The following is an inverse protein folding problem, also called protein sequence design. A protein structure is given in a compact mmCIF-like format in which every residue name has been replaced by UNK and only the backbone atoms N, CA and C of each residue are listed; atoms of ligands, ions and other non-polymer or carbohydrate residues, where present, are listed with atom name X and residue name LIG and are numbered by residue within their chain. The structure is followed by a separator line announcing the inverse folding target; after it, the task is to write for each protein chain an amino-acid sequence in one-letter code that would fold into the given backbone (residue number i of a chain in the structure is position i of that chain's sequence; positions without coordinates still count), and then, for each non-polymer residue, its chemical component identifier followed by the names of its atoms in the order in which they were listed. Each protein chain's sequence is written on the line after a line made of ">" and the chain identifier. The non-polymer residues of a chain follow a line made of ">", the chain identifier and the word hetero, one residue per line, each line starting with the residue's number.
data_IF_718581149076
#
_entry.id   IF_718581149076
#
_cell.length_a   1.000
_cell.length_b   1.000
_cell.length_c   1.000
_cell.angle_alpha   90.00
_cell.angle_beta   90.00
_cell.angle_gamma   90.00
#
_symmetry.space_group_name_H-M   'P 1'
#
loop_
_entity.id
_entity.type
_entity.pdbx_description
1 polymer ?
#
# COMPACT_ATOMS: atom_id res chain seq x y z
N UNK A 1 -9.33 88.90 29.84
CA UNK A 1 -9.74 89.21 28.44
C UNK A 1 -10.84 87.95 28.10
N UNK A 2 -12.05 88.59 27.66
CA UNK A 2 -12.96 87.90 26.44
C UNK A 2 -13.17 86.35 26.42
N UNK A 3 -14.27 85.90 26.95
CA UNK A 3 -14.79 84.72 26.38
C UNK A 3 -15.57 84.90 24.80
N UNK A 4 -15.38 83.41 24.43
CA UNK A 4 -16.71 83.07 23.54
C UNK A 4 -17.11 81.94 23.31
N UNK A 5 -18.42 82.00 23.16
CA UNK A 5 -19.22 80.91 23.10
C UNK A 5 -19.00 79.95 22.08
N UNK A 6 -19.33 78.63 22.27
CA UNK A 6 -19.81 77.79 21.13
C UNK A 6 -20.82 76.65 21.83
N UNK A 7 -22.19 76.11 21.34
CA UNK A 7 -23.12 75.39 22.28
C UNK A 7 -22.95 74.05 21.32
N UNK A 8 -22.88 73.23 22.26
CA UNK A 8 -23.25 71.55 22.00
C UNK A 8 -24.79 71.08 22.56
N UNK A 9 -25.89 70.98 21.78
CA UNK A 9 -27.31 70.25 21.95
C UNK A 9 -27.10 68.93 22.75
N UNK A 10 -28.03 67.93 23.56
CA UNK A 10 -27.83 67.09 24.09
C UNK A 10 -28.87 66.89 22.64
N UNK A 11 -28.37 65.32 22.31
CA UNK A 11 -29.21 64.51 21.82
C UNK A 11 -29.08 62.95 22.56
N UNK A 12 -30.23 62.55 23.08
CA UNK A 12 -30.47 61.12 23.77
C UNK A 12 -30.49 60.55 22.43
N UNK A 13 -29.33 59.57 22.41
CA UNK A 13 -29.08 58.26 22.00
C UNK A 13 -30.04 56.73 22.37
N UNK A 14 -31.03 56.23 21.75
CA UNK A 14 -32.10 55.50 22.62
C UNK A 14 -31.10 53.65 21.99
N UNK A 15 -30.49 53.37 23.16
CA UNK A 15 -29.76 51.83 22.81
C UNK A 15 -30.90 50.92 22.14
N UNK A 16 -31.09 51.01 20.88
CA UNK A 16 -31.85 49.76 20.27
C UNK A 16 -31.13 48.48 20.09
N UNK A 17 -31.07 47.61 20.83
CA UNK A 17 -30.16 46.28 20.59
C UNK A 17 -30.89 45.32 19.55
N UNK A 18 -30.33 45.71 18.53
CA UNK A 18 -30.25 44.48 17.06
C UNK A 18 -29.62 43.55 17.36
N UNK A 19 -30.33 42.18 18.09
CA UNK A 19 -29.64 41.34 17.63
C UNK A 19 -28.89 40.78 16.09
N UNK A 20 -27.77 40.74 15.74
CA UNK A 20 -27.50 40.57 14.32
C UNK A 20 -27.68 38.98 14.65
N UNK A 21 -28.55 38.02 13.93
CA UNK A 21 -28.53 36.87 14.00
C UNK A 21 -27.46 35.80 13.66
N UNK A 22 -26.47 35.90 13.68
CA UNK A 22 -25.58 34.60 13.67
C UNK A 22 -26.32 33.40 12.69
N UNK A 23 -26.20 33.53 11.46
CA UNK A 23 -26.20 32.54 10.89
C UNK A 23 -25.26 31.32 10.72
N UNK A 24 -24.93 30.06 11.54
CA UNK A 24 -24.37 29.25 11.29
C UNK A 24 -24.14 28.77 9.65
N UNK A 25 -22.41 29.10 9.26
CA UNK A 25 -22.30 28.29 7.75
C UNK A 25 -23.01 26.94 8.44
N UNK A 26 -23.20 26.20 6.98
CA UNK A 26 -23.93 24.60 6.97
C UNK A 26 -22.47 24.00 6.74
N UNK A 27 -22.18 23.26 8.02
CA UNK A 27 -20.57 22.22 8.18
C UNK A 27 -21.41 21.38 7.41
N UNK A 28 -20.87 21.05 5.70
CA UNK A 28 -20.68 20.17 5.28
C UNK A 28 -19.52 19.19 5.28
N UNK A 29 -19.44 18.48 6.26
CA UNK A 29 -19.22 17.20 6.39
C UNK A 29 -18.78 16.42 7.30
N UNK A 30 -20.32 16.58 8.00
CA UNK A 30 -20.50 14.64 8.57
C UNK A 30 -20.22 13.74 7.61
N UNK A 31 -19.29 12.83 7.99
CA UNK A 31 -18.68 11.67 7.23
C UNK A 31 -19.99 10.93 8.04
N UNK A 32 -21.42 10.44 7.42
CA UNK A 32 -21.78 9.16 7.77
C UNK A 32 -20.66 8.45 7.71
N UNK A 33 -20.30 7.61 8.40
CA UNK A 33 -19.97 6.25 8.86
C UNK A 33 -20.82 5.54 7.60
N UNK A 34 -19.68 4.84 6.53
CA UNK A 34 -20.34 4.18 5.59
C UNK A 34 -20.41 2.46 5.65
N UNK A 35 -20.67 2.20 6.81
CA UNK A 35 -20.75 0.80 7.72
C UNK A 35 -21.93 0.45 6.91
N UNK A 36 -21.73 -0.15 5.51
CA UNK A 36 -22.55 -1.35 5.33
C UNK A 36 -22.35 -2.49 5.65
N UNK A 37 -23.26 -2.47 6.93
CA UNK A 37 -23.61 -4.00 7.72
C UNK A 37 -24.35 -4.51 6.95
N UNK A 38 -23.72 -5.24 5.84
CA UNK A 38 -24.40 -6.16 5.28
C UNK A 38 -23.82 -7.71 4.92
N UNK A 39 -22.55 -7.92 6.09
CA UNK A 39 -21.51 -8.88 5.56
C UNK A 39 -22.50 -10.01 5.54
N UNK A 40 -23.85 -10.26 6.24
CA UNK A 40 -24.95 -11.28 5.63
C UNK A 40 -25.43 -11.78 4.66
N UNK A 41 -24.98 -11.27 3.85
CA UNK A 41 -25.37 -12.24 2.29
C UNK A 41 -24.43 -12.16 1.72
N UNK A 42 -23.19 -12.56 2.23
CA UNK A 42 -22.12 -13.43 0.97
C UNK A 42 -21.73 -14.82 2.01
N UNK A 43 -22.02 -15.95 1.74
CA UNK A 43 -21.89 -17.32 2.23
C UNK A 43 -21.33 -17.82 1.14
N UNK A 44 -19.81 -18.17 1.61
CA UNK A 44 -18.54 -18.83 0.68
C UNK A 44 -18.06 -19.80 1.84
N UNK A 45 -17.98 -21.38 1.46
CA UNK A 45 -17.88 -22.57 2.02
C UNK A 45 -16.17 -22.02 2.26
N UNK A 46 -15.14 -22.07 1.08
CA UNK A 46 -13.73 -22.06 1.08
C UNK A 46 -13.13 -20.93 0.28
N UNK A 47 -12.21 -20.38 -0.01
CA UNK A 47 -11.45 -19.29 -0.66
C UNK A 47 -9.92 -19.50 -0.11
N UNK A 48 -9.07 -19.65 -1.61
CA UNK A 48 -7.38 -19.26 -1.51
C UNK A 48 -7.65 -17.65 -1.88
N UNK A 49 -6.21 -16.72 -0.98
CA UNK A 49 -5.72 -15.83 -1.41
C UNK A 49 -4.18 -15.74 -1.75
N UNK A 50 -3.95 -15.61 -2.88
CA UNK A 50 -2.96 -15.30 -3.88
C UNK A 50 -2.29 -13.97 -4.36
N UNK A 51 -0.84 -13.90 -4.18
CA UNK A 51 -0.66 -13.06 -4.66
C UNK A 51 0.71 -11.93 -4.32
N UNK A 52 0.62 -11.01 -3.89
CA UNK A 52 2.16 -9.95 -3.20
C UNK A 52 1.87 -9.46 -2.02
N UNK A 53 3.15 -8.31 -1.50
CA UNK A 53 2.46 -7.96 -0.37
C UNK A 53 1.01 -7.01 0.04
N UNK A 54 0.62 -6.45 -1.21
CA UNK A 54 -0.67 -5.87 -0.74
C UNK A 54 -1.82 -6.70 -0.52
N UNK A 55 -1.80 -8.16 -0.82
CA UNK A 55 -2.84 -9.13 0.08
C UNK A 55 -2.05 -10.03 1.00
N UNK A 56 -0.80 -9.86 1.24
CA UNK A 56 -0.27 -10.23 2.66
C UNK A 56 -0.28 -9.43 3.95
N UNK A 57 -0.74 -8.21 3.30
CA UNK A 57 -1.06 -7.05 4.04
C UNK A 57 0.49 -6.45 5.32
N UNK A 58 1.32 -6.50 4.43
CA UNK A 58 2.79 -6.37 4.84
C UNK A 58 2.97 -5.13 6.12
N UNK A 59 3.01 -5.14 7.44
CA UNK A 59 2.91 -4.07 8.31
C UNK A 59 1.94 -4.05 9.16
N UNK A 60 0.92 -5.05 8.66
CA UNK A 60 -0.18 -4.79 9.58
C UNK A 60 -0.28 -5.85 10.83
N UNK A 61 -1.33 -5.93 12.16
CA UNK A 61 -0.84 -6.75 13.17
C UNK A 61 -0.75 -8.56 12.70
N UNK A 62 0.50 -8.97 13.09
CA UNK A 62 0.50 -10.22 12.90
C UNK A 62 -0.56 -11.48 13.21
N UNK A 63 -0.59 -12.54 12.47
CA UNK A 63 -1.48 -13.66 13.08
C UNK A 63 -1.32 -13.71 14.70
N UNK A 64 -2.26 -13.82 15.83
CA UNK A 64 -1.71 -14.51 17.02
C UNK A 64 -1.32 -15.46 17.31
N UNK A 65 -0.40 -15.43 17.90
CA UNK A 65 0.39 -16.47 18.65
C UNK A 65 -0.78 -18.23 18.74
N UNK A 66 -0.21 -19.48 18.13
CA UNK A 66 0.69 -19.83 17.68
C UNK A 66 1.09 -20.25 16.22
N UNK A 67 -0.03 -19.03 15.38
CA UNK A 67 0.12 -19.16 14.34
C UNK A 67 1.05 -17.73 13.76
N UNK A 68 2.03 -17.14 14.55
CA UNK A 68 2.78 -15.77 14.11
C UNK A 68 4.05 -17.09 14.00
N UNK A 69 4.41 -16.49 12.94
CA UNK A 69 5.91 -16.88 12.91
C UNK A 69 6.86 -15.57 12.24
N UNK A 70 7.40 -15.10 13.15
CA UNK A 70 8.60 -13.71 12.75
C UNK A 70 9.60 -13.95 11.79
N UNK A 71 9.75 -15.18 11.37
CA UNK A 71 10.71 -16.20 10.23
C UNK A 71 10.04 -16.04 8.98
N UNK A 72 8.72 -15.79 8.97
CA UNK A 72 8.04 -15.95 7.54
C UNK A 72 8.41 -15.07 6.78
N UNK A 73 8.71 -15.00 5.97
CA UNK A 73 9.03 -13.95 4.92
C UNK A 73 7.77 -13.23 3.88
N UNK A 74 6.64 -14.09 3.70
CA UNK A 74 5.64 -13.85 3.22
C UNK A 74 4.54 -12.09 3.80
N UNK A 75 4.93 -12.38 5.09
CA UNK A 75 5.09 -11.06 5.98
C UNK A 75 2.91 -10.92 5.81
N UNK A 76 2.71 -12.16 6.71
CA UNK A 76 1.22 -12.03 6.72
C UNK A 76 0.40 -11.06 7.50
N UNK A 77 -0.38 -10.62 7.23
CA UNK A 77 -0.56 -9.80 8.62
C UNK A 77 -2.35 -9.58 8.94
N UNK A 78 -3.24 -9.98 9.99
CA UNK A 78 -4.28 -10.12 9.76
C UNK A 78 -5.25 -8.11 9.88
N UNK A 79 -4.43 -7.83 9.45
CA UNK A 79 -5.04 -6.33 8.60
C UNK A 79 -5.49 -6.53 7.25
N UNK A 80 -4.69 -7.59 6.82
CA UNK A 80 -4.79 -7.32 5.28
C UNK A 80 -6.42 -8.13 5.02
N UNK A 81 -6.56 -6.93 3.54
CA UNK A 81 -7.79 -7.33 2.85
C UNK A 81 -8.70 -8.85 3.07
N UNK A 82 -7.75 -10.21 2.51
CA UNK A 82 -8.32 -11.39 2.36
C UNK A 82 -8.57 -12.36 3.89
N UNK A 83 -7.66 -11.75 4.71
CA UNK A 83 -8.09 -12.05 6.22
C UNK A 83 -9.23 -11.68 6.65
N UNK A 84 -9.41 -10.22 6.10
CA UNK A 84 -10.75 -9.55 7.21
C UNK A 84 -11.85 -10.00 6.21
N UNK A 85 -11.64 -10.51 4.67
CA UNK A 85 -13.07 -11.28 4.04
C UNK A 85 -13.07 -12.91 4.79
N UNK A 86 -12.30 -13.33 5.48
CA UNK A 86 -12.09 -14.58 5.86
C UNK A 86 -13.45 -14.99 7.19
N UNK A 87 -12.92 -13.22 7.65
CA UNK A 87 -13.66 -13.06 9.33
C UNK A 87 -15.12 -12.74 8.98
N UNK A 88 -15.29 -11.81 7.57
CA UNK A 88 -16.66 -11.36 7.52
C UNK A 88 -18.07 -12.21 6.52
N UNK A 89 -17.23 -13.52 6.82
CA UNK A 89 -18.33 -14.66 5.93
C UNK A 89 -19.11 -15.31 7.26
N UNK A 90 -20.11 -15.85 6.83
CA UNK A 90 -20.76 -16.87 7.69
C UNK A 90 -20.35 -18.27 7.42
N UNK A 91 -19.33 -18.18 8.32
CA UNK A 91 -18.29 -19.30 8.04
C UNK A 91 -18.70 -20.66 8.34
N UNK A 92 -19.69 -22.31 7.89
CA UNK A 92 -20.06 -23.42 8.77
C UNK A 92 -18.54 -23.91 9.37
N UNK A 93 -18.77 -25.37 10.19
CA UNK A 93 -17.18 -25.41 10.77
C UNK A 93 -16.52 -26.60 9.28
N UNK A 94 -17.31 -26.19 8.45
CA UNK A 94 -16.33 -27.12 7.10
C UNK A 94 -15.63 -25.69 6.28
N UNK A 95 -15.74 -24.75 6.63
CA UNK A 95 -15.30 -23.93 5.39
C UNK A 95 -13.57 -23.73 6.28
N UNK A 96 -12.65 -23.71 5.27
CA UNK A 96 -11.47 -22.92 4.63
C UNK A 96 -11.07 -22.14 4.47
N UNK A 97 -10.44 -20.79 4.98
CA UNK A 97 -9.49 -19.76 4.06
C UNK A 97 -7.81 -20.83 4.42
N UNK A 98 -7.49 -21.02 3.17
CA UNK A 98 -5.76 -20.98 2.33
C UNK A 98 -5.38 -19.17 2.18
N UNK A 99 -4.13 -19.39 2.95
CA UNK A 99 -3.74 -18.12 2.41
C UNK A 99 -2.20 -17.99 2.34
N UNK A 100 -2.05 -17.63 1.11
CA UNK A 100 -0.77 -18.08 -0.46
C UNK A 100 -0.07 -16.95 -0.26
N UNK A 101 -0.81 -15.95 -0.17
CA UNK A 101 -0.03 -14.32 -0.73
C UNK A 101 1.51 -14.39 0.11
N UNK A 102 2.34 -13.59 -0.49
CA UNK A 102 3.63 -13.49 -0.21
C UNK A 102 4.23 -12.52 -0.48
N UNK A 103 4.64 -11.57 0.54
CA UNK A 103 5.62 -10.03 0.45
C UNK A 103 6.81 -10.49 -0.95
N UNK A 104 6.58 -9.53 -1.56
CA UNK A 104 7.90 -9.82 -3.02
C UNK A 104 7.68 -10.62 -4.23
N UNK A 105 6.56 -11.30 -3.78
CA UNK A 105 6.16 -12.17 -4.92
C UNK A 105 5.92 -11.63 -6.51
N UNK A 106 6.23 -12.06 -7.46
CA UNK A 106 6.17 -11.32 -8.87
C UNK A 106 5.33 -12.67 -9.30
N UNK A 107 5.09 -12.23 -10.62
CA UNK A 107 3.67 -13.22 -11.36
C UNK A 107 4.57 -14.55 -11.49
N UNK A 108 5.66 -15.14 -11.67
CA UNK A 108 6.63 -16.13 -11.56
C UNK A 108 6.39 -17.06 -10.39
N UNK A 109 6.21 -15.99 -9.50
CA UNK A 109 6.49 -16.77 -8.30
C UNK A 109 5.12 -17.59 -7.88
N UNK A 110 3.64 -17.23 -8.52
CA UNK A 110 2.80 -17.93 -8.62
C UNK A 110 2.64 -19.17 -9.37
N UNK A 111 3.08 -19.44 -10.44
CA UNK A 111 3.09 -20.31 -11.46
C UNK A 111 3.83 -21.97 -11.18
N UNK A 112 3.12 -22.81 -11.36
CA UNK A 112 3.35 -23.95 -11.41
C UNK A 112 4.79 -24.79 -11.38
N UNK A 113 5.74 -23.62 -12.07
CA UNK A 113 7.09 -23.88 -12.24
C UNK A 113 8.16 -23.52 -11.37
N UNK A 114 7.02 -22.45 -10.21
CA UNK A 114 8.69 -22.01 -9.41
C UNK A 114 8.17 -23.45 -8.57
N UNK A 115 9.73 -23.22 -7.60
CA UNK A 115 9.88 -24.36 -6.67
C UNK A 115 9.09 -24.12 -5.38
N UNK A 116 8.14 -22.74 -5.46
CA UNK A 116 7.68 -21.98 -4.17
C UNK A 116 6.02 -21.67 -4.58
N UNK A 117 5.83 -22.24 -5.74
CA UNK A 117 4.73 -22.36 -6.43
C UNK A 117 3.42 -21.64 -5.27
N UNK A 118 2.85 -20.64 -5.26
CA UNK A 118 1.54 -20.24 -4.41
C UNK A 118 0.73 -21.18 -4.91
N UNK A 119 0.09 -21.48 -6.26
CA UNK A 119 -0.52 -22.29 -7.17
C UNK A 119 -0.36 -23.44 -6.43
N UNK A 120 1.12 -24.22 -6.79
CA UNK A 120 0.77 -25.70 -6.42
C UNK A 120 0.31 -25.90 -5.24
N UNK A 121 0.21 -24.98 -4.33
CA UNK A 121 0.17 -25.38 -2.91
C UNK A 121 -1.46 -25.08 -2.71
N UNK A 122 -2.47 -24.23 -3.62
CA UNK A 122 -3.59 -24.51 -3.43
C UNK A 122 -4.27 -25.85 -3.23
N UNK A 123 -4.60 -26.44 -1.76
CA UNK A 123 -5.43 -27.30 -1.40
C UNK A 123 -6.42 -27.97 -2.38
N UNK A 124 -6.31 -29.03 -3.06
CA UNK A 124 -7.47 -28.93 -4.06
C UNK A 124 -8.27 -30.13 -3.56
N UNK A 125 -7.67 -30.79 -2.24
CA UNK A 125 -8.99 -31.95 -1.83
C UNK A 125 -10.15 -31.36 -1.04
N UNK A 126 -10.37 -30.03 -1.09
CA UNK A 126 -10.82 -29.42 -0.22
C UNK A 126 -12.16 -29.21 -1.56
N UNK A 127 -13.70 -30.01 -0.87
CA UNK A 127 -14.55 -30.24 -2.13
C UNK A 127 -15.12 -28.73 -2.49
N UNK A 128 -14.81 -28.13 -1.76
CA UNK A 128 -15.92 -26.76 -1.84
C UNK A 128 -15.45 -24.98 -2.20
N UNK A 129 -14.26 -25.41 -3.07
CA UNK A 129 -13.18 -24.19 -3.10
C UNK A 129 -14.48 -22.92 -4.17
N UNK A 130 -14.70 -21.91 -3.82
CA UNK A 130 -15.74 -21.22 -4.00
C UNK A 130 -15.13 -19.92 -4.61
N UNK A 131 -13.98 -19.45 -4.47
CA UNK A 131 -13.32 -18.37 -5.49
C UNK A 131 -11.69 -18.50 -4.90
N UNK A 132 -10.89 -17.23 -5.74
CA UNK A 132 -9.82 -17.14 -5.17
C UNK A 132 -9.53 -15.57 -5.72
N UNK A 133 -9.02 -14.95 -4.27
CA UNK A 133 -8.09 -13.67 -4.50
C UNK A 133 -6.85 -14.00 -5.22
N UNK A 134 -6.86 -12.59 -5.86
CA UNK A 134 -5.02 -12.04 -6.54
C UNK A 134 -4.78 -10.69 -6.49
N UNK A 135 -4.17 -10.49 -5.95
CA UNK A 135 -3.51 -9.39 -6.10
C UNK A 135 -1.54 -9.38 -6.32
N UNK A 136 -1.44 -9.03 -7.89
CA UNK A 136 -0.11 -9.35 -7.93
C UNK A 136 0.60 -8.62 -9.23
N UNK A 137 2.15 -8.26 -9.31
CA UNK A 137 2.12 -7.52 -10.45
C UNK A 137 3.29 -6.25 -10.30
N UNK A 138 2.78 -5.21 -9.53
CA UNK A 138 3.56 -4.56 -8.76
C UNK A 138 4.93 -4.85 -8.72
N UNK A 139 5.80 -6.01 -8.30
CA UNK A 139 6.90 -6.67 -8.24
C UNK A 139 7.63 -6.84 -9.33
N UNK A 140 6.37 -6.94 -10.68
CA UNK A 140 6.76 -7.47 -11.96
C UNK A 140 7.48 -6.23 -13.13
N UNK A 141 6.84 -4.78 -12.68
CA UNK A 141 6.46 -3.79 -12.84
C UNK A 141 8.03 -2.76 -12.57
N UNK A 142 8.23 -3.67 -11.06
CA UNK A 142 9.49 -2.49 -10.47
C UNK A 142 9.23 -1.50 -9.67
N UNK A 143 8.13 -1.06 -9.42
CA UNK A 143 7.30 -0.41 -8.81
C UNK A 143 8.40 -0.36 -7.38
N UNK A 144 9.08 -1.23 -6.64
CA UNK A 144 9.69 -0.68 -5.65
C UNK A 144 11.46 -0.06 -5.90
N UNK A 145 11.84 -0.59 -7.13
CA UNK A 145 12.95 0.56 -7.68
C UNK A 145 12.50 1.94 -7.74
N UNK A 146 11.57 2.18 -8.75
CA UNK A 146 10.87 3.78 -8.43
C UNK A 146 10.75 4.27 -7.61
N UNK A 147 9.89 3.55 -6.45
CA UNK A 147 9.92 4.65 -4.89
C UNK A 147 11.16 4.27 -4.45
N UNK A 148 12.38 3.68 -4.55
CA UNK A 148 13.33 3.98 -4.00
C UNK A 148 14.08 5.11 -4.77
N UNK A 149 13.88 4.98 -6.15
CA UNK A 149 14.64 6.32 -6.85
C UNK A 149 13.87 7.95 -6.28
N UNK A 150 12.66 7.69 -6.69
CA UNK A 150 11.34 9.12 -6.53
C UNK A 150 11.42 9.40 -5.34
N UNK A 151 11.27 8.56 -4.04
CA UNK A 151 10.70 8.78 -3.00
C UNK A 151 11.79 8.95 -1.84
N UNK A 152 12.70 7.25 -1.60
CA UNK A 152 13.18 7.37 -0.46
C UNK A 152 14.69 7.31 -0.35
N UNK A 153 15.18 6.88 -1.25
CA UNK A 153 16.48 6.62 -2.13
C UNK A 153 17.29 6.14 -0.66
N UNK A 154 17.06 4.74 -0.41
CA UNK A 154 17.79 3.95 0.89
C UNK A 154 19.51 4.12 0.35
N UNK A 155 19.99 3.52 -0.81
CA UNK A 155 21.18 3.68 -1.28
C UNK A 155 22.16 5.02 -1.09
N UNK A 156 21.40 6.25 -0.65
CA UNK A 156 21.93 7.22 -0.79
C UNK A 156 22.43 7.94 -2.06
N UNK A 157 23.49 8.84 -2.15
CA UNK A 157 23.44 9.58 -3.46
C UNK A 157 24.56 8.49 -4.68
N UNK A 158 24.94 7.34 -4.17
CA UNK A 158 25.34 6.45 -4.47
C UNK A 158 25.29 5.60 -5.85
N UNK A 159 23.77 5.80 -6.01
CA UNK A 159 23.28 5.18 -7.65
C UNK A 159 23.39 5.94 -8.69
N UNK A 160 23.34 5.33 -10.19
CA UNK A 160 23.28 5.89 -11.69
C UNK A 160 22.14 5.98 -11.63
N UNK A 161 20.98 5.03 -11.38
CA UNK A 161 19.64 5.35 -11.42
C UNK A 161 19.00 6.79 -11.04
N UNK A 162 18.84 7.25 -11.77
CA UNK A 162 17.67 8.92 -11.07
C UNK A 162 16.53 8.64 -11.18
N UNK A 163 15.26 9.23 -10.45
CA UNK A 163 14.41 9.48 -10.81
C UNK A 163 13.83 9.54 -12.18
N UNK A 164 14.14 10.77 -12.57
CA UNK A 164 13.73 10.33 -14.02
C UNK A 164 14.37 9.55 -15.06
N UNK A 165 15.31 8.89 -15.00
CA UNK A 165 15.49 7.61 -15.82
C UNK A 165 14.42 6.14 -15.08
N UNK A 166 14.12 6.09 -13.74
CA UNK A 166 13.37 5.26 -13.03
C UNK A 166 11.98 5.56 -13.75
N UNK A 167 11.42 6.40 -13.88
CA UNK A 167 9.92 7.02 -14.37
C UNK A 167 9.53 6.49 -15.58
N UNK A 168 11.18 6.94 -16.39
CA UNK A 168 10.89 7.24 -18.00
C UNK A 168 10.92 5.22 -18.55
N UNK A 169 12.15 4.72 -17.51
CA UNK A 169 12.07 2.93 -18.20
C UNK A 169 10.27 2.56 -17.59
N UNK A 170 9.72 2.74 -16.80
CA UNK A 170 8.71 2.38 -16.33
C UNK A 170 7.41 2.85 -17.19
N UNK A 171 7.30 3.78 -17.76
CA UNK A 171 6.67 4.77 -18.21
C UNK A 171 6.59 4.28 -19.77
N UNK A 172 7.79 3.47 -20.34
CA UNK A 172 7.95 2.51 -21.85
C UNK A 172 7.44 1.36 -21.21
N UNK A 173 7.60 1.26 -20.20
CA UNK A 173 7.24 -0.44 -20.24
C UNK A 173 5.54 -0.76 -19.76
N UNK A 174 4.90 0.20 -19.69
CA UNK A 174 3.52 0.32 -19.55
C UNK A 174 3.05 0.80 -20.96
N UNK A 175 3.09 2.08 -20.90
CA UNK A 175 2.56 2.89 -22.49
C UNK A 175 3.01 2.52 -23.53
N UNK A 176 4.23 1.94 -23.86
CA UNK A 176 4.68 2.41 -25.44
C UNK A 176 4.04 2.06 -25.93
N UNK A 177 3.82 2.48 -27.09
CA UNK A 177 3.26 2.73 -28.35
C UNK A 177 3.54 1.20 -29.33
N UNK A 178 4.61 0.53 -29.24
CA UNK A 178 4.92 -0.50 -29.85
C UNK A 178 4.80 -1.64 -28.25
N UNK A 179 4.59 -2.75 -28.17
CA UNK A 179 4.23 -3.45 -26.89
C UNK A 179 5.81 -3.99 -26.17
N UNK A 180 5.82 -2.85 -25.18
CA UNK A 180 7.63 -3.60 -24.98
C UNK A 180 7.70 -4.78 -24.50
N UNK A 181 8.55 -5.76 -24.62
CA UNK A 181 8.98 -6.89 -24.31
C UNK A 181 7.85 -7.11 -22.95
N UNK A 182 8.51 -6.24 -21.81
CA UNK A 182 7.96 -5.73 -20.69
C UNK A 182 6.84 -5.71 -20.35
N UNK A 183 5.61 -5.12 -21.43
CA UNK A 183 4.64 -5.10 -21.25
C UNK A 183 3.82 -6.34 -21.70
N UNK A 184 4.39 -7.10 -22.91
CA UNK A 184 3.65 -8.51 -23.53
C UNK A 184 3.67 -9.33 -22.05
N UNK A 185 5.05 -9.28 -22.01
CA UNK A 185 5.11 -10.20 -21.02
C UNK A 185 4.86 -10.23 -19.29
N UNK A 186 4.25 -8.95 -19.21
CA UNK A 186 3.58 -8.84 -17.54
C UNK A 186 1.74 -9.41 -18.03
N UNK A 187 1.28 -8.80 -19.39
CA UNK A 187 -0.01 -9.40 -19.99
C UNK A 187 -0.18 -10.51 -19.71
N UNK A 188 1.07 -11.86 -20.39
CA UNK A 188 0.97 -12.37 -21.06
C UNK A 188 0.85 -13.95 -19.35
N UNK A 189 2.28 -13.17 -18.55
CA UNK A 189 2.30 -13.82 -17.35
C UNK A 189 0.60 -13.71 -16.32
N UNK A 190 0.46 -12.49 -16.67
CA UNK A 190 -1.02 -12.41 -15.68
C UNK A 190 -2.09 -13.53 -16.06
N UNK A 191 -1.87 -13.45 -17.33
CA UNK A 191 -3.08 -14.29 -17.93
C UNK A 191 -2.23 -16.09 -17.94
N UNK A 192 -1.36 -16.07 -17.84
CA UNK A 192 -0.96 -17.58 -17.45
C UNK A 192 -1.50 -17.81 -15.95
N UNK A 193 -0.91 -16.82 -14.94
CA UNK A 193 -1.39 -17.03 -13.60
C UNK A 193 -2.98 -17.57 -13.74
N UNK A 194 -3.69 -16.67 -14.25
CA UNK A 194 -5.55 -17.03 -14.27
C UNK A 194 -5.82 -18.19 -14.95
N UNK A 195 -4.92 -18.73 -15.70
CA UNK A 195 -5.53 -19.90 -16.32
C UNK A 195 -4.63 -20.99 -15.52
N UNK A 196 -3.62 -21.32 -15.09
CA UNK A 196 -2.95 -22.08 -14.33
C UNK A 196 -4.12 -21.87 -12.48
N UNK A 197 -4.26 -21.17 -12.28
CA UNK A 197 -4.91 -20.89 -11.12
C UNK A 197 -6.75 -22.16 -11.63
N UNK A 198 -7.61 -21.41 -12.61
CA UNK A 198 -8.62 -22.25 -13.82
C UNK A 198 -7.98 -23.85 -13.25
N UNK A 199 -7.18 -23.88 -14.25
CA UNK A 199 -6.73 -25.58 -14.25
C UNK A 199 -6.27 -26.60 -12.94
N UNK A 200 -6.09 -26.24 -11.77
CA UNK A 200 -6.22 -26.43 -10.85
C UNK A 200 -7.30 -26.38 -9.89
N UNK A 201 -8.34 -26.15 -9.90
CA UNK A 201 -10.43 -26.31 -9.73
C UNK A 201 -10.48 -27.86 -10.03
N UNK A 202 -11.12 -28.09 -9.37
CA UNK A 202 -11.55 -29.53 -9.48
C UNK A 202 -13.11 -29.22 -10.01
N UNK A 203 -13.15 -28.81 -11.22
CA UNK A 203 -14.35 -28.45 -11.59
C UNK A 203 -15.89 -28.56 -11.67
N UNK A 204 -15.58 -29.84 -11.01
CA UNK A 204 -16.81 -30.90 -10.95
C UNK A 204 -17.60 -30.97 -9.55
N UNK A 205 -16.52 -30.12 -8.66
CA UNK A 205 -16.79 -29.85 -7.14
C UNK A 205 -17.33 -28.74 -7.05
N UNK A 206 -16.70 -27.74 -7.96
CA UNK A 206 -16.71 -26.13 -7.70
C UNK A 206 -16.84 -26.00 -9.09
N UNK A 207 -18.42 -26.08 -9.89
CA UNK A 207 -18.73 -25.13 -11.03
C UNK A 207 -19.12 -23.43 -10.74
N UNK A 208 -19.31 -23.33 -9.60
CA UNK A 208 -18.94 -22.21 -9.10
C UNK A 208 -18.21 -20.86 -9.21
N UNK A 209 -16.88 -21.60 -9.22
CA UNK A 209 -15.67 -21.02 -8.66
C UNK A 209 -15.09 -19.86 -9.52
N UNK A 210 -14.99 -18.66 -9.04
CA UNK A 210 -13.98 -17.75 -9.45
C UNK A 210 -13.41 -16.54 -9.08
N UNK A 211 -12.60 -16.00 -9.86
CA UNK A 211 -11.04 -15.30 -9.33
C UNK A 211 -11.27 -13.58 -9.31
N UNK A 212 -11.28 -13.19 -8.40
CA UNK A 212 -11.45 -12.29 -7.82
C UNK A 212 -9.80 -11.43 -8.38
N UNK A 213 -9.49 -10.21 -9.26
CA UNK A 213 -8.32 -9.95 -9.23
C UNK A 213 -8.20 -8.02 -8.41
N UNK A 214 -7.18 -7.85 -7.72
CA UNK A 214 -7.47 -6.66 -7.13
C UNK A 214 -6.70 -5.79 -7.74
N UNK A 215 -6.72 -4.41 -8.01
CA UNK A 215 -5.88 -3.60 -8.61
C UNK A 215 -4.78 -2.89 -7.65
N UNK A 216 -4.44 -1.52 -7.91
CA UNK A 216 -3.68 -0.44 -6.94
C UNK A 216 -4.56 0.51 -6.76
N UNK A 217 -4.02 1.20 -5.57
CA UNK A 217 -4.44 2.62 -5.56
C UNK A 217 -2.82 3.51 -5.63
N UNK A 218 -3.17 4.59 -6.36
CA UNK A 218 -2.17 6.21 -6.50
C UNK A 218 -1.82 6.10 -5.23
N UNK A 219 -0.99 6.81 -4.80
CA UNK A 219 -0.01 6.56 -3.67
C UNK A 219 -0.58 8.41 -2.94
N UNK A 220 -0.07 9.40 -3.90
CA UNK A 220 -0.21 11.06 -4.15
C UNK A 220 -1.83 11.23 -4.27
N UNK A 221 -1.87 12.35 -3.78
CA UNK A 221 -2.97 13.84 -4.93
C UNK A 221 -1.90 14.78 -5.62
N UNK A 222 -2.51 14.29 -6.54
CA UNK A 222 -1.69 14.99 -7.44
C UNK A 222 -2.22 17.02 -8.03
N UNK A 223 -2.79 17.07 -6.91
CA UNK A 223 -3.30 18.25 -7.60
C UNK A 223 -2.97 19.41 -6.65
N UNK A 224 -2.75 19.08 -5.31
CA UNK A 224 -2.27 20.24 -4.53
C UNK A 224 -0.92 20.51 -5.29
N UNK A 225 -0.30 21.38 -4.46
CA UNK A 225 0.80 22.07 -4.58
C UNK A 225 2.05 21.85 -3.34
N UNK A 226 1.52 21.73 -2.43
CA UNK A 226 1.64 21.12 -0.50
C UNK A 226 2.56 20.42 -0.94
N UNK A 227 3.31 19.21 -1.30
CA UNK A 227 4.56 18.47 -1.25
C UNK A 227 5.20 18.98 -2.39
N UNK A 228 5.87 20.03 -2.90
CA UNK A 228 6.24 20.26 -3.97
C UNK A 228 7.93 20.93 -3.34
N UNK A 229 7.56 20.88 -2.15
CA UNK A 229 9.01 21.09 -1.42
C UNK A 229 9.38 20.25 -0.41
N UNK A 230 8.29 19.31 -0.34
CA UNK A 230 8.70 18.29 0.94
C UNK A 230 9.65 16.93 0.09
N UNK A 231 10.02 16.05 0.62
CA UNK A 231 11.23 14.97 0.24
C UNK A 231 10.99 14.09 1.36
N UNK A 232 10.34 12.60 1.24
CA UNK A 232 10.58 11.39 2.44
C UNK A 232 12.11 10.78 2.33
N UNK A 233 12.86 11.29 1.80
CA UNK A 233 14.09 10.56 1.48
C UNK A 233 14.87 10.52 3.00
N UNK A 234 15.31 9.71 3.19
CA UNK A 234 15.53 9.51 4.56
C UNK A 234 17.28 9.80 5.22
N UNK A 235 18.47 10.12 4.10
CA UNK A 235 18.92 11.13 4.47
C UNK A 235 19.63 12.15 4.66
N UNK A 236 20.57 12.59 5.27
CA UNK A 236 20.98 13.53 5.16
C UNK A 236 22.77 13.74 5.58
N UNK A 237 23.25 14.41 4.63
CA UNK A 237 24.63 14.51 4.40
C UNK A 237 24.89 15.62 3.14
N UNK A 238 26.21 14.96 2.54
CA UNK A 238 27.08 16.19 1.58
C UNK A 238 25.92 14.83 0.45
N UNK A 239 26.00 15.91 -0.93
CA UNK A 239 25.42 15.16 -1.97
C UNK A 239 23.55 14.32 -1.76
N UNK A 240 23.12 14.42 -0.48
CA UNK A 240 21.79 13.96 -0.53
C UNK A 240 20.33 15.49 -0.91
N UNK A 241 20.84 16.29 -1.12
CA UNK A 241 20.22 17.04 -1.97
C UNK A 241 18.73 16.44 -1.75
N UNK A 242 17.55 16.62 -1.08
CA UNK A 242 16.32 15.67 -1.13
C UNK A 242 15.43 15.57 -2.13
N UNK A 243 15.51 14.63 -3.02
CA UNK A 243 14.32 14.69 -4.14
C UNK A 243 13.14 15.05 -3.86
N UNK A 244 12.58 16.06 -4.66
CA UNK A 244 11.07 16.52 -3.80
C UNK A 244 10.01 16.16 -4.55
N UNK A 245 9.05 15.95 -3.70
CA UNK A 245 7.39 15.03 -4.15
C UNK A 245 7.05 16.33 -4.89
N UNK A 246 8.06 16.64 -6.36
CA UNK A 246 6.92 17.97 -6.99
C UNK A 246 5.47 17.14 -7.78
N UNK A 247 4.73 18.02 -7.84
CA UNK A 247 3.50 18.00 -8.64
C UNK A 247 3.67 16.93 -10.02
N UNK A 248 4.86 16.96 -10.86
CA UNK A 248 4.97 16.24 -11.97
C UNK A 248 5.78 14.85 -11.49
N UNK A 249 6.22 14.77 -10.40
CA UNK A 249 6.58 13.56 -10.02
C UNK A 249 5.50 12.95 -9.65
N UNK A 250 4.72 13.33 -8.55
CA UNK A 250 3.61 12.46 -8.32
C UNK A 250 2.26 12.34 -9.19
N UNK A 251 2.24 12.80 -10.51
CA UNK A 251 1.53 12.81 -11.48
C UNK A 251 2.33 11.70 -12.37
N UNK A 252 3.49 11.74 -12.34
CA UNK A 252 3.83 10.71 -13.30
C UNK A 252 3.88 8.80 -12.77
N UNK A 253 3.78 9.44 -11.13
CA UNK A 253 3.97 7.66 -10.34
C UNK A 253 3.04 7.53 -10.36
N UNK A 254 1.53 8.19 -10.14
CA UNK A 254 -0.11 7.78 -10.16
C UNK A 254 -0.37 7.51 -11.42
N UNK A 255 0.50 7.83 -12.68
CA UNK A 255 -0.11 7.97 -13.95
C UNK A 255 0.29 6.10 -14.40
N UNK A 256 1.51 5.60 -13.77
CA UNK A 256 2.20 4.28 -13.43
C UNK A 256 1.19 3.74 -12.84
N UNK A 257 0.93 3.59 -12.16
CA UNK A 257 -0.03 2.84 -11.37
C UNK A 257 -2.11 2.67 -12.08
N UNK A 258 -2.61 3.87 -12.49
CA UNK A 258 -3.54 3.52 -13.51
C UNK A 258 -3.18 3.08 -14.57
N UNK A 259 -1.95 2.81 -15.39
CA UNK A 259 -1.01 2.40 -16.42
C UNK A 259 -1.44 0.88 -15.79
N UNK A 260 -0.96 0.22 -14.78
CA UNK A 260 -0.91 -0.82 -14.52
C UNK A 260 -2.00 -2.14 -14.01
N UNK A 261 -3.33 -1.25 -13.42
CA UNK A 261 -4.59 -1.39 -13.21
C UNK A 261 -5.04 -1.81 -14.25
N UNK A 262 -5.11 -0.36 -16.06
CA UNK A 262 -5.37 -0.62 -17.03
C UNK A 262 -4.90 -1.92 -17.69
N UNK A 263 -4.02 -2.57 -17.54
CA UNK A 263 -3.55 -3.78 -18.20
C UNK A 263 -4.08 -4.62 -17.13
N UNK A 264 -3.95 -4.77 -15.76
CA UNK A 264 -4.72 -6.02 -15.64
C UNK A 264 -6.02 -6.45 -15.23
N UNK A 265 -6.92 -5.04 -15.99
CA UNK A 265 -8.38 -4.88 -15.95
C UNK A 265 -8.64 -5.60 -17.47
N UNK A 266 -7.60 -5.23 -18.28
CA UNK A 266 -7.86 -5.75 -19.77
C UNK A 266 -7.41 -7.21 -19.62
N UNK A 267 -6.24 -7.58 -19.45
CA UNK A 267 -6.29 -9.42 -18.98
C UNK A 267 -7.51 -10.01 -18.38
N UNK A 268 -8.19 -9.36 -17.10
CA UNK A 268 -9.22 -9.93 -16.86
C UNK A 268 -10.44 -9.80 -18.04
N UNK A 269 -10.58 -9.08 -18.94
CA UNK A 269 -11.68 -9.04 -19.87
C UNK A 269 -11.17 -10.03 -21.02
N UNK A 270 -10.31 -9.84 -21.14
CA UNK A 270 -9.56 -10.71 -22.23
C UNK A 270 -9.77 -12.85 -21.75
N UNK A 271 -9.81 -12.89 -20.74
CA UNK A 271 -9.41 -14.52 -20.61
C UNK A 271 -10.90 -14.15 -19.79
N UNK A 272 -11.72 -13.23 -19.87
CA UNK A 272 -13.46 -13.20 -19.25
C UNK A 272 -14.28 -14.67 -19.72
N UNK A 273 -14.15 -15.60 -18.99
CA UNK A 273 -15.20 -16.68 -19.15
C UNK A 273 -16.17 -16.65 -18.24
N UNK A 274 -16.50 -15.27 -17.59
CA UNK A 274 -17.73 -14.98 -16.50
C UNK A 274 -17.28 -15.16 -14.87
N UNK A 275 -16.02 -15.65 -15.35
CA UNK A 275 -15.54 -16.26 -13.85
C UNK A 275 -14.09 -15.32 -13.11
N UNK A 276 -13.72 -14.60 -14.12
CA UNK A 276 -12.71 -13.57 -13.44
C UNK A 276 -13.89 -12.37 -13.17
N UNK A 277 -13.06 -10.96 -12.11
CA UNK A 277 -13.47 -10.06 -11.95
C UNK A 277 -12.48 -9.30 -11.62
N UNK A 278 -12.13 -7.89 -12.33
CA UNK A 278 -11.69 -6.86 -11.95
C UNK A 278 -12.16 -5.85 -10.52
N UNK A 279 -11.26 -5.57 -9.17
CA UNK A 279 -11.81 -4.88 -8.39
C UNK A 279 -10.66 -3.56 -8.56
N UNK A 280 -11.45 -2.62 -8.98
CA UNK A 280 -10.73 -1.40 -9.12
C UNK A 280 -11.20 -0.61 -7.44
N UNK A 281 -10.32 -0.66 -6.34
CA UNK A 281 -10.68 0.20 -5.29
C UNK A 281 -9.66 1.79 -5.35
N UNK A 282 -8.81 2.36 -6.45
CA UNK A 282 -8.43 3.43 -6.35
C UNK A 282 -8.51 4.58 -6.17
N UNK A 283 -10.14 4.95 -6.39
CA UNK A 283 -10.67 5.83 -6.14
C UNK A 283 -11.61 5.99 -4.64
N UNK A 284 -11.18 4.68 -4.16
CA UNK A 284 -11.33 4.97 -2.50
C UNK A 284 -10.87 6.03 -1.70
N UNK A 285 -9.61 5.63 -2.25
CA UNK A 285 -7.94 6.33 -1.53
C UNK A 285 -8.21 7.87 -2.00
N UNK A 286 -9.46 8.73 -2.49
CA UNK A 286 -9.40 9.93 -2.53
C UNK A 286 -9.39 10.44 -1.30
N UNK A 287 -8.68 11.63 -1.10
CA UNK A 287 -8.48 12.10 0.32
C UNK A 287 -7.40 11.81 1.40
N UNK A 288 -7.54 10.84 0.95
CA UNK A 288 -6.53 9.93 2.04
C UNK A 288 -5.10 9.48 1.65
N UNK A 289 -4.64 9.83 0.58
CA UNK A 289 -3.47 9.52 -0.11
C UNK A 289 -2.52 10.55 0.52
N UNK A 290 -1.09 10.25 0.65
CA UNK A 290 0.19 10.91 0.63
C UNK A 290 -0.12 12.52 0.36
N UNK A 291 0.18 13.43 0.56
CA UNK A 291 -0.04 15.54 0.16
C UNK A 291 -1.40 16.03 -0.55
N UNK A 292 -2.50 15.36 0.14
CA UNK A 292 -4.07 15.47 0.56
C UNK A 292 -4.38 17.20 1.12
N UNK A 293 -5.16 17.94 0.94
CA UNK A 293 -5.30 19.21 0.87
C UNK A 293 -5.62 19.28 2.22
N UNK A 294 -4.33 20.45 2.55
CA UNK A 294 -4.50 20.45 4.34
C UNK A 294 -3.75 19.95 5.10
N UNK A 295 -2.58 19.09 4.95
CA UNK A 295 -1.58 18.11 5.52
C UNK A 295 -0.48 18.83 5.11
N UNK A 296 0.50 18.53 6.39
CA UNK A 296 1.62 18.61 6.11
C UNK A 296 2.67 17.08 6.56
N UNK A 297 3.24 17.16 5.00
CA UNK A 297 3.71 16.13 4.91
C UNK A 297 5.64 15.93 5.32
N UNK A 298 5.90 14.98 5.85
CA UNK A 298 5.35 13.79 6.32
C UNK A 298 4.73 13.64 7.34
N UNK A 299 3.45 13.15 7.31
CA UNK A 299 2.49 12.89 8.94
C UNK A 299 2.58 12.11 9.72
N UNK A 300 3.22 11.51 10.22
CA UNK A 300 3.34 10.39 11.08
C UNK A 300 2.04 10.04 11.99
N UNK A 301 1.48 11.00 12.60
CA UNK A 301 0.21 10.92 13.32
C UNK A 301 -1.01 11.16 12.52
N UNK A 302 -1.20 11.84 11.60
CA UNK A 302 -1.92 11.81 10.62
C UNK A 302 -2.77 10.08 10.61
N UNK A 303 -3.66 10.24 11.19
CA UNK A 303 -4.25 8.56 11.08
C UNK A 303 -5.21 8.47 9.42
N UNK A 304 -5.92 9.81 8.58
CA UNK A 304 -6.06 9.62 7.90
C UNK A 304 -5.34 9.47 6.80
N UNK A 305 -4.44 9.27 6.59
CA UNK A 305 -3.25 8.61 5.51
C UNK A 305 -3.20 7.78 5.58
N UNK A 306 -3.69 6.47 4.52
CA UNK A 306 -3.95 5.47 4.14
C UNK A 306 -2.90 4.39 3.78
N UNK A 307 -1.64 4.77 3.52
CA UNK A 307 -0.39 4.21 3.34
C UNK A 307 0.56 4.30 4.95
N UNK A 308 1.32 3.58 5.07
CA UNK A 308 2.76 3.42 6.03
C UNK A 308 3.23 4.66 5.37
N UNK A 309 4.01 5.45 5.85
CA UNK A 309 5.22 5.75 6.37
C UNK A 309 6.28 5.32 6.65
N UNK A 310 7.38 4.79 6.81
CA UNK A 310 8.38 4.03 7.24
C UNK A 310 8.25 4.15 8.66
N UNK A 311 8.32 2.94 9.31
CA UNK A 311 7.86 3.01 10.86
C UNK A 311 6.47 3.89 11.44
N UNK A 312 5.85 4.20 10.66
CA UNK A 312 4.14 4.93 10.29
C UNK A 312 3.33 3.67 11.47
N UNK A 313 2.81 3.64 12.38
CA UNK A 313 1.98 2.87 13.21
C UNK A 313 0.32 2.25 12.73
N UNK A 314 0.17 1.24 12.71
CA UNK A 314 -1.07 0.43 12.16
C UNK A 314 -2.29 1.32 12.95
N UNK A 315 -3.53 1.49 12.14
CA UNK A 315 -4.78 2.10 12.57
C UNK A 315 -5.77 0.73 12.14
N UNK A 316 -7.00 0.52 13.07
CA UNK A 316 -8.10 -0.18 12.92
C UNK A 316 -9.38 0.83 12.49
N UNK A 317 -10.35 0.09 11.95
CA UNK A 317 -11.47 0.46 11.79
C UNK A 317 -12.06 2.01 12.61
N UNK A 318 -11.77 1.60 14.05
CA UNK A 318 -11.80 2.63 15.09
C UNK A 318 -11.33 3.50 15.44
N UNK A 319 -10.18 3.85 14.38
CA UNK A 319 -9.09 4.74 15.08
C UNK A 319 -8.23 4.22 16.13
N UNK A 320 -8.41 3.26 16.08
CA UNK A 320 -7.59 2.51 17.66
C UNK A 320 -5.99 2.09 16.66
N UNK A 321 -4.99 3.02 17.56
CA UNK A 321 -3.93 2.27 17.20
C UNK A 321 -3.35 1.02 17.54
N UNK A 322 -2.52 0.12 16.62
CA UNK A 322 -2.19 -1.18 17.33
C UNK A 322 -0.92 -0.60 17.95
N UNK A 323 -1.17 -1.16 19.34
CA UNK A 323 0.80 -1.03 20.10
C UNK A 323 1.00 -2.30 19.70
N UNK A 324 1.15 -3.57 19.29
CA UNK A 324 1.83 -4.65 19.28
C UNK A 324 3.15 -4.31 17.89
N UNK A 325 3.67 -3.42 17.56
CA UNK A 325 4.64 -3.52 16.46
C UNK A 325 6.20 -4.24 16.74
N UNK A 326 6.04 -4.60 18.35
CA UNK A 326 7.20 -5.29 18.96
C UNK A 326 7.68 -6.72 18.49
N UNK A 327 6.52 -7.43 17.74
CA UNK A 327 6.75 -8.51 17.57
C UNK A 327 6.97 -9.13 15.94
N UNK A 328 7.40 -8.00 15.23
CA UNK A 328 7.93 -8.34 14.10
C UNK A 328 9.53 -8.38 13.69
N UNK A 329 9.70 -9.21 12.85
CA UNK A 329 11.07 -10.00 12.62
C UNK A 329 11.96 -8.79 12.50
N UNK A 330 12.40 -8.80 13.33
CA UNK A 330 14.34 -8.30 13.84
C UNK A 330 15.52 -9.26 13.28
N UNK A 331 16.38 -8.93 12.49
CA UNK A 331 17.44 -9.39 11.75
C UNK A 331 17.94 -9.05 12.80
N UNK A 332 19.12 -10.05 13.01
CA UNK A 332 20.62 -10.13 14.02
C UNK A 332 21.50 -9.68 13.24
N UNK A 333 22.57 -8.98 14.07
CA UNK A 333 23.54 -7.92 13.54
C UNK A 333 24.35 -8.81 12.78
N UNK A 334 24.44 -10.05 12.97
CA UNK A 334 25.47 -10.88 12.29
C UNK A 334 24.89 -11.44 10.59
N UNK A 335 23.57 -11.37 10.71
CA UNK A 335 22.87 -11.54 9.31
C UNK A 335 23.66 -11.03 7.75
N UNK A 336 23.94 -11.84 6.92
CA UNK A 336 24.24 -11.47 5.51
C UNK A 336 23.80 -10.07 4.93
N UNK A 337 22.34 -9.83 5.59
CA UNK A 337 21.63 -8.76 5.04
C UNK A 337 22.56 -7.30 5.26
N UNK A 338 22.67 -7.11 7.22
CA UNK A 338 23.37 -6.08 7.16
C UNK A 338 25.00 -5.87 6.92
N UNK A 339 25.52 -7.06 6.19
CA UNK A 339 26.61 -6.93 5.97
C UNK A 339 27.00 -6.44 4.10
N UNK A 340 27.52 -4.42 4.26
CA UNK A 340 27.25 -3.89 2.81
C UNK A 340 27.89 -4.43 1.85
N UNK A 341 29.22 -5.32 2.02
CA UNK A 341 29.71 -6.05 1.06
C UNK A 341 28.90 -7.72 0.08
N UNK A 342 27.88 -8.09 1.09
CA UNK A 342 27.44 -9.58 1.37
C UNK A 342 26.00 -9.47 0.32
N UNK A 343 25.38 -8.81 1.52
CA UNK A 343 23.75 -8.33 1.55
C UNK A 343 23.20 -8.37 -0.44
N UNK A 344 23.99 -7.88 -1.21
CA UNK A 344 23.13 -7.68 -2.24
C UNK A 344 23.10 -9.02 -3.34
N UNK A 345 24.29 -10.09 -2.90
CA UNK A 345 24.41 -11.34 -3.81
C UNK A 345 23.93 -12.61 -3.09
N UNK A 346 23.59 -11.90 -1.21
CA UNK A 346 22.67 -12.92 -0.89
C UNK A 346 20.99 -12.35 -1.52
N UNK A 347 20.42 -11.68 -0.98
CA UNK A 347 19.33 -11.22 -1.58
C UNK A 347 19.24 -11.68 -3.07
N UNK A 348 20.29 -11.76 -3.65
CA UNK A 348 20.00 -12.40 -5.48
C UNK A 348 19.49 -14.07 -5.59
N UNK A 349 21.21 -14.43 -4.43
CA UNK A 349 21.04 -15.71 -4.47
C UNK A 349 20.41 -16.64 -4.19
N UNK A 350 19.38 -15.71 -2.67
CA UNK A 350 18.49 -16.66 -1.81
C UNK A 350 17.18 -16.19 -2.62
N UNK A 351 16.79 -15.28 -3.37
CA UNK A 351 15.78 -14.97 -3.94
C UNK A 351 15.22 -14.48 -2.93
N UNK A 352 15.47 -13.64 -2.10
CA UNK A 352 15.12 -12.90 -1.12
C UNK A 352 14.42 -11.50 -1.73
N UNK A 353 12.60 -11.77 -2.55
CA UNK A 353 12.26 -10.04 -2.89
C UNK A 353 11.21 -9.58 -1.60
N UNK A 354 12.27 -10.23 -0.58
CA UNK A 354 11.42 -8.67 0.76
C UNK A 354 12.29 -7.21 0.32
N UNK A 355 11.04 -6.24 -0.16
CA UNK A 355 12.06 -4.83 -0.19
C UNK A 355 12.36 -4.05 1.47
N UNK A 356 11.58 -4.89 2.65
CA UNK A 356 12.40 -4.43 3.80
C UNK A 356 13.93 -4.52 3.82
N UNK A 357 14.12 -5.81 3.45
CA UNK A 357 15.33 -6.38 3.39
C UNK A 357 16.66 -5.77 2.25
N UNK A 358 16.20 -5.03 1.23
CA UNK A 358 16.49 -4.54 0.44
C UNK A 358 16.94 -3.15 0.37
N UNK A 359 15.68 -2.60 1.08
CA UNK A 359 15.86 -1.28 1.90
C UNK A 359 17.09 -0.99 2.99
N UNK A 360 17.46 -2.47 3.76
CA UNK A 360 17.93 -2.19 5.11
C UNK A 360 19.85 -2.87 4.44
N UNK A 361 19.84 -3.65 3.54
CA UNK A 361 21.16 -3.96 2.36
C UNK A 361 21.30 -2.21 1.93
N UNK A 362 20.74 -1.69 1.16
CA UNK A 362 21.02 -0.50 0.69
C UNK A 362 21.05 0.67 1.56
N UNK A 363 20.47 0.72 2.42
CA UNK A 363 20.53 2.01 3.96
C UNK A 363 22.22 1.33 4.45
N UNK A 364 22.51 0.12 4.62
CA UNK A 364 24.23 -0.38 5.39
C UNK A 364 25.34 -0.18 4.15
N UNK A 365 25.04 -0.14 2.82
CA UNK A 365 25.63 -0.04 1.62
C UNK A 365 25.91 1.68 1.93
N UNK A 366 25.08 2.33 1.78
CA UNK A 366 24.87 3.70 1.92
C UNK A 366 26.03 4.45 3.21
N UNK A 367 25.78 3.76 4.11
CA UNK A 367 26.33 4.54 5.40
C UNK A 367 27.94 4.16 5.49
N UNK A 368 27.88 2.36 4.86
CA UNK A 368 29.50 2.21 5.09
C UNK A 368 30.10 2.70 3.85
N UNK A 369 29.74 3.59 2.45
CA UNK A 369 30.26 4.24 1.87
C UNK A 369 30.60 5.66 2.00
N UNK A 370 29.39 5.98 2.75
CA UNK A 370 29.78 7.66 3.72
C UNK A 370 29.38 7.71 4.98
N UNK A 371 30.43 7.73 5.60
CA UNK A 371 29.99 7.46 7.44
C UNK A 371 29.65 9.01 7.93
N UNK A 372 29.53 10.06 6.91
CA UNK A 372 28.70 11.36 7.86
C UNK A 372 27.28 11.01 7.45
N UNK A 373 26.62 10.51 6.33
CA UNK A 373 25.79 10.21 6.27
C UNK A 373 24.97 9.90 7.51
N UNK A 374 23.65 10.81 8.03
CA UNK A 374 22.64 10.65 8.90
C UNK A 374 21.38 10.01 7.74
N UNK A 375 21.07 8.87 8.81
CA UNK A 375 19.45 8.69 8.81
C UNK A 375 18.28 9.69 9.32
N UNK A 376 17.55 10.28 8.88
CA UNK A 376 16.47 11.16 9.48
C UNK A 376 15.01 10.27 8.64
N UNK A 377 14.40 10.37 10.03
CA UNK A 377 12.45 9.82 9.72
C UNK A 377 12.14 10.85 10.00
N UNK A 378 11.42 11.38 9.16
CA UNK A 378 10.55 12.54 9.06
C UNK A 378 10.60 13.92 7.94
N UNK A 379 10.33 15.04 8.12
CA UNK A 379 11.00 16.18 7.03
C UNK A 379 12.27 16.18 7.13
N UNK A 380 13.22 16.41 6.26
CA UNK A 380 14.45 16.77 5.64
C UNK A 380 15.07 17.38 7.26
N UNK A 381 14.15 18.51 7.39
CA UNK A 381 15.04 19.62 8.15
C UNK A 381 14.43 19.47 9.42
N UNK A 382 13.47 18.98 10.07
CA UNK A 382 12.52 18.53 11.13
C UNK A 382 12.49 17.36 11.68
N UNK A 383 12.92 16.27 10.66
CA UNK A 383 13.24 14.64 11.50
C UNK A 383 13.89 14.36 12.37
N UNK A 384 13.50 13.08 12.60
CA UNK A 384 14.25 12.80 14.13
C UNK A 384 15.56 11.81 13.92
N UNK A 385 16.45 12.42 14.08
CA UNK A 385 17.71 11.39 13.88
C UNK A 385 17.67 10.11 14.03
N UNK A 386 18.33 9.12 13.46
CA UNK A 386 18.34 7.47 14.03
C UNK A 386 19.79 7.25 14.09
N UNK A 387 20.20 6.60 15.15
CA UNK A 387 21.66 6.36 14.92
C UNK A 387 22.10 4.43 14.73
N UNK A 388 22.50 4.31 13.91
CA UNK A 388 22.84 2.54 13.49
C UNK A 388 22.89 2.06 14.77
N UNK A 389 22.26 1.13 14.83
CA UNK A 389 21.85 -0.04 16.32
C UNK A 389 20.40 0.16 16.93
N UNK A 390 19.92 0.93 16.47
CA UNK A 390 18.27 1.30 16.51
C UNK A 390 17.57 -0.26 16.18
N UNK A 391 16.57 -0.54 16.38
CA UNK A 391 15.74 -1.70 16.28
C UNK A 391 15.24 -1.31 14.54
N UNK A 392 15.09 -0.23 14.50
CA UNK A 392 14.82 0.14 13.12
C UNK A 392 15.57 -0.65 11.71
N UNK A 393 16.90 -0.32 12.01
CA UNK A 393 17.97 -0.94 11.01
C UNK A 393 17.86 -2.06 10.59
N UNK A 394 17.17 -3.15 11.60
CA UNK A 394 17.34 -4.46 11.58
C UNK A 394 15.68 -4.66 11.57
N UNK A 395 14.75 -4.05 11.11
CA UNK A 395 13.46 -4.59 11.05
C UNK A 395 12.89 -4.18 9.70
N UNK A 396 12.88 -5.26 8.98
CA UNK A 396 12.32 -5.53 7.09
C UNK A 396 11.46 -4.58 7.31
N UNK A 397 10.41 -5.14 8.49
CA UNK A 397 8.93 -4.81 7.95
C UNK A 397 8.43 -2.87 8.85
N UNK A 398 9.57 -2.42 8.83
CA UNK A 398 9.83 -0.87 9.28
C UNK A 398 9.84 -0.16 7.83
N UNK A 399 10.74 -0.57 6.88
CA UNK A 399 10.81 -0.35 5.95
C UNK A 399 9.72 -1.09 4.64
N UNK A 400 9.69 -2.03 4.64
CA UNK A 400 8.84 -2.91 3.92
C UNK A 400 7.50 -2.86 3.24
N UNK A 401 6.97 -2.29 4.71
CA UNK A 401 5.39 -1.61 5.01
C UNK A 401 5.29 -0.39 3.96
N UNK A 402 5.88 0.77 3.84
CA UNK A 402 5.81 1.55 3.17
C UNK A 402 5.35 1.31 2.01
N UNK A 403 4.29 2.15 1.71
CA UNK A 403 3.07 2.45 0.84
C UNK A 403 2.17 1.21 0.51
N UNK A 404 1.76 0.71 1.74
CA UNK A 404 1.44 -0.20 1.62
C UNK A 404 -0.19 0.27 2.43
N UNK A 405 -1.25 -0.24 2.02
CA UNK A 405 -2.55 -0.05 2.89
C UNK A 405 -2.53 -0.34 4.49
N UNK A 406 -2.60 0.29 5.20
CA UNK A 406 -3.14 0.47 6.58
C UNK A 406 -4.22 -0.35 7.01
N UNK A 407 -4.12 -1.08 8.10
CA UNK A 407 -5.45 -2.06 8.28
C UNK A 407 -6.92 -1.40 8.10
N UNK A 408 -7.20 -0.07 8.37
CA UNK A 408 -8.33 0.25 8.44
C UNK A 408 -8.83 0.45 7.09
N UNK A 409 -7.56 0.65 6.03
CA UNK A 409 -8.05 0.77 4.42
C UNK A 409 -7.94 -0.46 3.75
N UNK A 410 -7.24 -1.53 3.86
CA UNK A 410 -8.12 -3.38 3.71
C UNK A 410 -9.31 -3.00 3.73
N UNK A 411 -9.63 -2.54 4.88
CA UNK A 411 -11.18 -2.73 5.32
C UNK A 411 -12.06 -1.84 4.14
N UNK A 412 -11.87 -1.07 3.50
CA UNK A 412 -12.09 -0.13 2.52
C UNK A 412 -12.24 -1.25 1.37
N UNK A 413 -10.87 -1.75 1.02
CA UNK A 413 -10.65 -2.99 0.44
C UNK A 413 -11.60 -3.83 0.24
N UNK A 414 -11.86 -4.54 1.15
CA UNK A 414 -13.02 -5.58 1.43
C UNK A 414 -14.03 -5.34 1.02
N UNK A 415 -14.49 -4.06 1.18
CA UNK A 415 -15.63 -3.54 1.00
C UNK A 415 -16.12 -3.14 -0.25
N UNK A 416 -15.33 -2.85 -1.36
CA UNK A 416 -15.11 -2.61 -2.31
C UNK A 416 -15.19 -3.62 -3.01
N UNK A 417 -14.61 -4.53 -2.61
CA UNK A 417 -14.77 -6.45 -3.19
C UNK A 417 -16.33 -6.66 -3.17
N UNK A 418 -16.68 -7.02 -1.67
CA UNK A 418 -18.28 -6.75 -1.65
C UNK A 418 -19.30 -6.03 -2.45
N UNK A 419 -18.66 -4.80 -2.44
CA UNK A 419 -19.65 -4.21 -3.72
C UNK A 419 -19.57 -4.36 -5.01
N UNK A 420 -18.15 -5.02 -5.63
CA UNK A 420 -18.63 -5.55 -7.13
C UNK A 420 -19.07 -6.71 -7.42
N UNK A 421 -18.85 -7.55 -5.86
CA UNK A 421 -19.34 -8.87 -6.26
C UNK A 421 -21.26 -9.35 -5.85
N UNK A 422 -21.62 -7.84 -4.82
CA UNK A 422 -23.17 -8.08 -5.62
C UNK A 422 -23.46 -7.10 -6.51
N UNK A 423 -22.94 -6.57 -7.54
CA UNK A 423 -23.52 -5.81 -8.74
C UNK A 423 -22.73 -6.67 -10.09
N UNK A 424 -22.44 -8.36 -9.74
CA UNK A 424 -22.38 -8.79 -10.16
C UNK A 424 -23.28 -10.45 -9.95
N UNK A 425 -23.82 -9.95 -9.12
CA UNK A 425 -24.78 -11.21 -8.83
C UNK A 425 -24.44 -12.13 -7.83
N UNK A 426 -22.87 -12.05 -7.31
CA UNK A 426 -22.99 -12.94 -6.07
C UNK A 426 -23.17 -12.50 -5.13
N UNK A 427 -23.23 -14.16 -4.24
CA UNK A 427 -24.15 -13.79 -3.08
C UNK A 427 -25.09 -13.48 -2.63
N UNK A 428 -25.75 -13.60 -3.91
CA UNK A 428 -27.28 -13.34 -3.82
C UNK A 428 -28.28 -14.95 -3.87
#
# INVERSE_FOLDING_TARGET
>A
MFSLFLLSSLSIITITSASAIFKPRPSHHQQKPLFISSSSQFRFNSFVSLGDSYSSGIGTPPPPSPAFNPKNPCRLGTGAYPYLLSQSQNRSSSSSFKWLSCAGSKTFDLLTTSPDSQISAINTSVSTLSFATLSIGGNDLDFFALLNACVFRFYGPFTSETCFFALKNAEESIFSSSPSETKKEFELRIRLVLIEIFNKIRWEFNPGFFITVTGYAAFFNEETDLCDGISFGVWKGPGTESLKLTKEIRKRMNKLVRGANSILKKVVEDVGRKKVIFVDYNSVFEGHRFCEAGVKEPDYERVDTWFFLPGGKDINGRGEVYEHEEEQSVIEEDDPIVDPLKCEEVIEKEKRNDWGERAICDMFRAKWRDPELEVVVGDSEGGVRVAPGDSMWYTPTYYGKKFHPRSVRHEAIRDKIFKVWADHGIGR
#
